data_IF_251800582285
#
_entry.id   IF_251800582285
#
_cell.length_a   1.000
_cell.length_b   1.000
_cell.length_c   1.000
_cell.angle_alpha   90.00
_cell.angle_beta   90.00
_cell.angle_gamma   90.00
#
_symmetry.space_group_name_H-M   'P 1'
#
loop_
_entity.id
_entity.type
_entity.pdbx_description
1 polymer ?
#
# COMPACT_ATOMS: atom_id res chain seq x y z
N UNK A 1 20.54 -6.79 3.51
CA UNK A 1 19.45 -5.89 3.83
C UNK A 1 18.49 -5.74 3.00
N UNK A 2 17.18 -6.91 3.44
CA UNK A 2 16.09 -7.59 2.50
C UNK A 2 15.25 -6.04 2.62
N UNK A 3 15.19 -5.53 0.84
CA UNK A 3 14.25 -4.79 0.92
C UNK A 3 12.60 -5.07 1.02
N UNK A 4 12.07 -4.65 1.60
CA UNK A 4 10.42 -5.21 1.39
C UNK A 4 9.70 -4.40 -0.19
N UNK A 5 9.19 -5.36 -0.19
CA UNK A 5 8.30 -5.02 -1.65
C UNK A 5 6.56 -4.76 -1.13
N UNK A 6 5.85 -4.72 -2.25
CA UNK A 6 4.60 -4.17 -2.10
C UNK A 6 3.77 -5.37 -2.29
N UNK A 7 4.56 -6.13 -2.39
CA UNK A 7 4.08 -7.44 -2.59
C UNK A 7 4.08 -8.45 -1.26
N UNK A 8 5.19 -8.51 -0.47
CA UNK A 8 5.34 -8.47 0.71
C UNK A 8 4.50 -8.03 2.02
N UNK A 9 3.63 -6.64 1.51
CA UNK A 9 2.89 -6.05 2.40
C UNK A 9 1.53 -6.65 2.08
N UNK A 10 1.27 -7.50 1.27
CA UNK A 10 0.13 -8.06 0.97
C UNK A 10 -0.76 -7.26 -0.34
N UNK A 11 0.40 -6.48 -0.51
CA UNK A 11 -0.57 -5.89 -1.95
C UNK A 11 -0.99 -6.25 -3.21
N UNK A 12 -1.89 -6.72 -3.99
CA UNK A 12 -2.53 -7.41 -4.94
C UNK A 12 -1.67 -7.20 -6.39
N UNK A 13 -1.11 -8.50 -7.26
CA UNK A 13 -0.78 -8.28 -8.23
C UNK A 13 -0.70 -7.12 -9.34
N UNK A 14 -1.76 -7.05 -9.52
CA UNK A 14 -2.18 -5.93 -10.54
C UNK A 14 -1.92 -4.34 -10.22
N UNK A 15 -1.72 -4.19 -8.79
CA UNK A 15 -1.66 -2.73 -8.37
C UNK A 15 -0.10 -3.01 -8.33
N UNK A 16 0.94 -4.02 -7.57
CA UNK A 16 1.89 -4.23 -7.71
C UNK A 16 2.56 -3.57 -9.19
N UNK A 17 2.04 -4.27 -10.30
CA UNK A 17 2.41 -4.16 -11.80
C UNK A 17 2.34 -2.81 -12.15
N UNK A 18 1.12 -2.05 -11.84
CA UNK A 18 0.86 -0.61 -11.76
C UNK A 18 2.16 -0.09 -11.21
N UNK A 19 2.21 -0.05 -10.21
CA UNK A 19 3.38 0.67 -9.05
C UNK A 19 4.85 0.40 -9.87
N UNK A 20 5.20 -0.55 -10.37
CA UNK A 20 6.19 -0.88 -10.96
C UNK A 20 6.72 -0.19 -12.29
N UNK A 21 5.52 0.03 -13.56
CA UNK A 21 5.29 0.99 -14.40
C UNK A 21 5.59 2.46 -14.34
N UNK A 22 5.44 2.51 -13.41
CA UNK A 22 5.34 3.87 -12.43
C UNK A 22 6.08 4.46 -11.70
N UNK A 23 7.29 3.57 -11.92
CA UNK A 23 8.70 2.88 -10.89
C UNK A 23 8.65 3.79 -9.46
N UNK A 24 7.22 3.30 -8.71
CA UNK A 24 7.11 3.17 -7.18
C UNK A 24 7.71 1.61 -7.35
N UNK A 25 8.68 1.84 -6.54
CA UNK A 25 9.51 0.01 -6.68
C UNK A 25 9.42 -0.03 -5.09
N UNK A 26 9.84 0.39 -4.59
CA UNK A 26 10.17 0.15 -2.87
C UNK A 26 9.07 1.19 -2.23
N UNK A 27 8.17 0.83 -1.08
CA UNK A 27 7.21 1.13 -0.03
C UNK A 27 8.14 2.12 0.72
N UNK A 28 7.89 3.39 0.76
CA UNK A 28 8.06 4.46 1.87
C UNK A 28 8.08 3.71 3.19
N UNK A 29 8.59 4.30 4.53
CA UNK A 29 8.19 3.67 5.95
C UNK A 29 6.94 3.58 6.04
N UNK A 30 6.67 4.80 6.08
CA UNK A 30 5.43 4.51 6.49
C UNK A 30 4.30 4.09 6.00
N UNK A 31 4.20 3.44 4.55
CA UNK A 31 3.57 2.11 3.88
C UNK A 31 3.77 1.30 4.17
N UNK A 32 5.00 0.96 4.47
CA UNK A 32 5.68 -0.71 5.40
C UNK A 32 5.04 -0.48 6.59
N UNK A 33 4.65 0.14 7.13
CA UNK A 33 3.89 0.20 8.36
C UNK A 33 2.60 -0.03 8.42
N UNK A 34 1.68 1.15 7.73
CA UNK A 34 0.32 1.14 7.47
C UNK A 34 0.03 0.67 6.81
N UNK A 35 0.66 -0.51 5.40
CA UNK A 35 -0.40 -0.95 4.26
C UNK A 35 -1.04 -2.31 5.04
N UNK A 36 -0.05 -3.15 5.82
CA UNK A 36 -0.97 -4.47 6.35
C UNK A 36 -2.21 -4.21 6.96
N UNK A 37 -2.28 -3.31 8.05
CA UNK A 37 -3.09 -2.43 9.22
C UNK A 37 -4.57 -2.27 8.40
N UNK A 38 -4.14 -1.58 7.63
CA UNK A 38 -4.87 -1.01 6.45
C UNK A 38 -6.04 -2.25 5.36
N UNK A 39 -5.02 -3.19 5.33
CA UNK A 39 -5.63 -3.94 4.44
C UNK A 39 -6.62 -5.10 5.19
N UNK A 40 -6.07 -5.34 6.36
CA UNK A 40 -6.96 -5.94 7.49
C UNK A 40 -7.85 -5.38 7.91
N UNK A 41 -8.55 -3.85 7.39
CA UNK A 41 -9.21 -3.46 7.89
C UNK A 41 -9.29 -2.45 9.15
N UNK A 42 -8.48 -2.40 9.73
CA UNK A 42 -8.21 -1.51 11.17
C UNK A 42 -7.87 -0.26 10.91
N UNK A 43 -8.38 0.66 11.68
CA UNK A 43 -8.08 2.02 11.92
C UNK A 43 -6.40 2.70 11.77
N UNK A 44 -6.35 3.91 11.68
CA UNK A 44 -4.76 3.98 11.91
C UNK A 44 -4.45 5.69 11.87
N UNK A 45 -4.10 5.82 13.14
CA UNK A 45 -3.62 7.47 12.84
C UNK A 45 -1.99 7.25 12.54
N UNK A 46 -1.87 8.29 12.21
CA UNK A 46 -0.38 8.31 11.07
C UNK A 46 0.01 9.30 11.20
N UNK A 47 1.32 9.57 12.05
CA UNK A 47 2.27 11.12 12.22
C UNK A 47 3.15 11.08 11.23
N UNK A 48 2.93 11.25 9.94
CA UNK A 48 3.99 11.77 9.22
C UNK A 48 4.73 12.85 8.52
N UNK A 49 5.48 13.49 8.20
CA UNK A 49 5.53 14.99 7.43
C UNK A 49 4.79 15.01 6.14
N UNK A 50 4.55 15.97 5.50
CA UNK A 50 4.13 15.78 3.71
C UNK A 50 5.13 15.16 2.62
N UNK A 51 5.12 14.54 1.99
CA UNK A 51 5.71 13.70 1.05
C UNK A 51 6.46 12.60 1.38
N UNK A 52 5.99 12.08 2.31
CA UNK A 52 6.62 11.32 2.92
C UNK A 52 5.52 9.45 2.09
N UNK A 53 4.94 9.71 1.92
CA UNK A 53 3.77 8.81 0.50
C UNK A 53 2.49 8.42 1.26
N UNK A 54 2.04 8.98 2.49
CA UNK A 54 0.81 8.91 3.46
C UNK A 54 -0.35 8.44 2.35
N UNK A 55 -0.28 9.26 1.12
CA UNK A 55 -1.38 9.37 0.43
C UNK A 55 -1.70 8.28 -0.48
N UNK A 56 -0.37 7.12 -0.98
CA UNK A 56 -0.33 5.86 -1.38
C UNK A 56 -0.64 4.72 -0.16
N UNK A 57 -0.32 5.33 1.37
CA UNK A 57 -0.56 4.28 2.34
C UNK A 57 -1.83 4.05 2.36
N UNK A 58 -2.54 5.18 2.21
CA UNK A 58 -3.84 4.65 2.06
C UNK A 58 -4.74 4.47 1.07
N UNK A 59 -4.25 5.04 -0.23
CA UNK A 59 -4.64 4.65 -1.84
C UNK A 59 -4.67 3.40 -2.05
N UNK A 60 -3.29 2.43 -1.56
CA UNK A 60 -3.47 1.38 -2.33
C UNK A 60 -4.49 -0.06 -1.41
N UNK A 61 -4.67 0.33 0.33
CA UNK A 61 -5.88 -0.56 0.49
C UNK A 61 -6.92 0.10 -0.04
N UNK A 62 -7.29 1.33 -0.22
CA UNK A 62 -9.01 1.03 -0.86
C UNK A 62 -8.82 0.85 -2.12
N UNK A 63 -7.99 0.97 -3.02
CA UNK A 63 -7.67 0.35 -3.84
C UNK A 63 -8.11 -1.10 -4.51
N UNK A 64 -7.75 -1.55 -3.18
CA UNK A 64 -7.68 -2.83 -3.22
C UNK A 64 -8.97 -3.48 -3.30
N UNK A 65 -9.61 -3.08 -1.60
CA UNK A 65 -11.10 -3.34 -1.56
C UNK A 65 -11.98 -3.23 -2.81
N UNK A 66 -11.83 -1.82 -3.42
CA UNK A 66 -12.92 -1.96 -4.62
C UNK A 66 -12.79 -2.97 -5.33
N UNK A 67 -11.39 -3.16 -6.07
CA UNK A 67 -11.21 -4.53 -6.92
C UNK A 67 -11.90 -6.08 -6.00
N UNK A 68 -11.49 -6.54 -5.06
CA UNK A 68 -12.41 -7.47 -4.58
C UNK A 68 -13.83 -7.56 -4.17
N UNK A 69 -14.41 -5.79 -4.18
CA UNK A 69 -15.58 -5.89 -4.40
C UNK A 69 -16.47 -6.25 -5.32
N UNK A 70 -15.68 -5.73 -6.52
CA UNK A 70 -16.67 -5.77 -8.06
C UNK A 70 -16.38 -7.19 -8.48
N UNK A 71 -15.55 -8.22 -7.86
CA UNK A 71 -15.79 -9.48 -8.11
C UNK A 71 -16.71 -10.18 -7.49
N UNK A 72 -17.80 -10.07 -6.60
CA UNK A 72 -18.74 -10.02 -5.89
C UNK A 72 -20.17 -9.95 -6.24
#
# INVERSE_FOLDING_TARGET
>A
MTTVTFADLGVAEPICRALAEQNYVNPTPIQAQSIPALLEGRDLLGLAQTGTGKTAAFALPILQKLTADRSR
#
